data_IF_879619937475
#
_entry.id   IF_879619937475
#
_cell.length_a   1.000
_cell.length_b   1.000
_cell.length_c   1.000
_cell.angle_alpha   90.00
_cell.angle_beta   90.00
_cell.angle_gamma   90.00
#
_symmetry.space_group_name_H-M   'P 1'
#
loop_
_entity.id
_entity.type
_entity.pdbx_description
1 polymer ?
#
# COMPACT_ATOMS: atom_id res chain seq x y z
N UNK A 1 7.53 18.33 -6.08
CA UNK A 1 8.54 18.27 -5.21
C UNK A 1 8.07 16.56 -5.01
N UNK A 2 9.12 16.20 -4.72
CA UNK A 2 9.41 14.56 -4.26
C UNK A 2 9.18 14.07 -2.90
N UNK A 3 8.36 13.44 -2.41
CA UNK A 3 8.40 12.86 -0.96
C UNK A 3 8.86 11.39 -0.77
N UNK A 4 9.03 10.76 0.13
CA UNK A 4 9.65 9.37 0.00
C UNK A 4 8.32 8.50 1.07
N UNK A 5 7.68 7.34 0.74
CA UNK A 5 6.87 6.56 1.70
C UNK A 5 7.72 5.34 1.93
N UNK A 6 8.34 5.11 2.86
CA UNK A 6 9.13 3.74 3.24
C UNK A 6 7.69 2.69 3.78
N UNK A 7 7.59 1.81 3.41
CA UNK A 7 6.50 0.48 4.21
C UNK A 7 7.28 -0.10 4.36
N UNK A 8 7.29 -0.89 5.90
CA UNK A 8 7.58 -2.19 6.19
C UNK A 8 6.60 -3.48 6.36
N UNK A 9 6.48 -4.40 5.36
CA UNK A 9 5.79 -5.50 5.77
C UNK A 9 6.29 -6.80 5.49
N UNK A 10 6.47 -7.21 6.27
CA UNK A 10 6.85 -9.16 6.22
C UNK A 10 6.24 -9.77 7.20
N UNK A 11 4.97 -10.06 6.96
CA UNK A 11 3.73 -10.54 7.80
C UNK A 11 3.07 -10.15 9.16
N UNK A 12 4.06 -9.28 9.45
CA UNK A 12 4.05 -9.11 10.75
C UNK A 12 4.79 -7.41 11.15
N UNK A 13 4.66 -6.62 12.04
CA UNK A 13 5.13 -5.43 12.25
C UNK A 13 5.39 -4.70 11.14
N UNK A 14 3.90 -4.55 10.91
CA UNK A 14 3.69 -3.44 9.66
C UNK A 14 3.98 -2.15 10.10
N UNK A 15 4.88 -1.52 9.09
CA UNK A 15 5.11 0.30 9.35
C UNK A 15 4.92 1.02 8.05
N UNK A 16 5.27 2.12 8.58
CA UNK A 16 4.92 3.44 7.93
C UNK A 16 5.89 4.37 8.11
N UNK A 17 6.65 5.03 7.28
CA UNK A 17 7.27 6.25 7.27
C UNK A 17 7.15 6.97 6.08
N UNK A 18 6.70 8.24 6.35
CA UNK A 18 6.79 9.58 5.01
C UNK A 18 7.74 10.13 5.63
N UNK A 19 8.33 10.74 4.79
CA UNK A 19 9.60 12.02 4.83
C UNK A 19 9.16 12.38 3.68
N UNK A 20 10.00 14.12 4.11
CA UNK A 20 9.88 15.47 3.02
C UNK A 20 11.57 15.19 2.25
N UNK A 21 10.89 16.23 1.25
CA UNK A 21 12.08 16.53 -0.08
C UNK A 21 13.71 16.59 0.78
N UNK A 22 13.51 17.45 2.13
CA UNK A 22 14.37 17.50 2.86
C UNK A 22 14.81 16.52 3.28
N UNK A 23 14.56 15.23 3.86
CA UNK A 23 15.08 14.48 4.40
C UNK A 23 13.83 14.47 6.12
N UNK A 24 13.03 14.74 5.94
CA UNK A 24 12.65 15.47 7.74
C UNK A 24 11.39 14.07 7.34
N UNK A 25 11.08 13.30 8.73
CA UNK A 25 10.22 12.73 8.69
C UNK A 25 9.28 13.39 9.32
N UNK A 26 8.06 13.19 8.63
CA UNK A 26 6.97 13.80 8.67
C UNK A 26 6.10 12.70 9.55
N UNK A 27 5.64 11.67 9.06
CA UNK A 27 5.20 10.86 9.85
C UNK A 27 6.09 9.28 9.66
N UNK A 28 5.98 8.72 11.33
CA UNK A 28 6.54 7.28 11.31
C UNK A 28 5.55 6.22 12.55
N UNK A 29 5.08 5.43 12.16
CA UNK A 29 4.29 4.45 12.83
C UNK A 29 4.07 3.46 12.36
N UNK A 30 3.80 2.77 13.80
CA UNK A 30 3.95 0.71 13.64
C UNK A 30 2.49 0.56 13.75
N UNK A 31 1.65 0.14 12.52
CA UNK A 31 0.37 -0.37 12.37
C UNK A 31 -0.21 -0.66 13.96
N UNK A 32 0.53 -1.67 14.50
CA UNK A 32 0.37 -1.74 15.86
C UNK A 32 -0.82 -0.83 16.60
N UNK A 33 -0.15 0.27 16.33
CA UNK A 33 -0.52 1.37 17.51
C UNK A 33 -1.81 1.94 17.18
N UNK A 34 -2.39 1.79 15.67
CA UNK A 34 -3.42 2.43 14.98
C UNK A 34 -4.42 1.36 15.10
N UNK A 35 -4.73 -0.03 15.08
CA UNK A 35 -5.16 -1.41 14.84
C UNK A 35 -5.06 -1.38 16.68
N UNK A 36 -4.30 -1.13 17.17
CA UNK A 36 -4.48 -2.02 18.58
C UNK A 36 -4.43 -3.57 18.98
N UNK A 37 -3.59 -3.73 17.45
CA UNK A 37 -3.58 -5.55 17.46
C UNK A 37 -1.81 -5.62 17.35
N UNK A 38 -2.08 -6.25 18.43
CA UNK A 38 -0.07 -6.73 18.64
C UNK A 38 0.35 -7.10 17.44
N UNK A 39 1.72 -6.90 16.88
CA UNK A 39 2.21 -6.98 15.95
C UNK A 39 1.80 -7.41 14.45
N UNK A 40 0.61 -6.63 14.48
CA UNK A 40 -0.24 -6.52 13.21
C UNK A 40 -0.19 -7.57 12.12
N UNK A 41 -0.32 -8.65 12.42
CA UNK A 41 -0.29 -10.20 11.99
C UNK A 41 -0.86 -10.64 10.89
N UNK A 42 -0.16 -10.82 9.52
CA UNK A 42 -1.34 -10.57 8.65
C UNK A 42 -2.34 -9.46 8.16
N UNK A 43 -2.45 -8.32 8.63
CA UNK A 43 -2.31 -6.99 8.24
C UNK A 43 -2.46 -6.38 6.85
N UNK A 44 -2.82 -5.87 6.24
CA UNK A 44 -2.34 -4.25 5.49
C UNK A 44 -1.13 -3.93 6.24
N UNK A 45 -0.18 -3.07 5.71
CA UNK A 45 0.85 -2.24 6.50
C UNK A 45 0.03 -1.01 6.45
N UNK A 46 -1.30 -0.57 6.30
CA UNK A 46 -1.69 0.57 6.73
C UNK A 46 -3.03 0.19 5.68
N UNK A 47 -4.35 0.42 6.65
CA UNK A 47 -5.70 0.46 5.86
C UNK A 47 -5.62 1.71 4.97
N UNK A 48 -6.41 1.04 3.86
CA UNK A 48 -6.64 1.86 2.95
C UNK A 48 -6.86 3.20 2.72
N UNK A 49 -7.84 3.54 3.41
CA UNK A 49 -8.76 4.60 3.92
C UNK A 49 -7.83 5.60 4.93
N UNK A 50 -6.81 4.91 5.54
CA UNK A 50 -6.07 5.54 6.23
C UNK A 50 -5.04 6.55 5.76
N UNK A 51 -4.24 5.94 5.00
CA UNK A 51 -3.20 5.83 4.46
C UNK A 51 -3.76 6.91 3.25
N UNK A 52 -4.24 7.21 2.51
CA UNK A 52 -5.19 8.04 1.61
C UNK A 52 -5.35 9.37 2.82
N UNK A 53 -5.98 9.68 3.56
CA UNK A 53 -6.06 10.58 4.55
C UNK A 53 -4.90 10.92 4.62
N UNK A 54 -3.62 10.16 5.49
CA UNK A 54 -2.10 11.07 6.06
C UNK A 54 -1.45 11.39 4.45
N UNK A 55 -1.99 10.95 3.31
CA UNK A 55 -0.98 11.57 2.37
C UNK A 55 -1.75 12.72 1.57
N UNK A 56 -2.99 12.37 2.33
CA UNK A 56 -3.88 14.54 1.94
C UNK A 56 -3.33 15.54 3.00
N UNK A 57 -2.87 14.44 4.03
CA UNK A 57 -2.43 15.87 5.20
C UNK A 57 -1.43 16.42 5.10
N UNK A 58 -0.45 15.21 4.27
CA UNK A 58 0.57 15.50 4.61
C UNK A 58 1.78 16.03 3.26
N UNK A 59 0.87 15.84 2.10
CA UNK A 59 1.27 15.82 0.71
C UNK A 59 0.63 17.21 -0.07
N UNK A 60 1.45 17.86 -0.58
CA UNK A 60 0.85 19.15 -1.75
C UNK A 60 0.35 17.96 -2.82
N UNK A 61 -1.33 19.25 -3.30
CA UNK A 61 -1.34 18.48 -4.64
C UNK A 61 -0.09 18.35 -5.84
N UNK A 62 -0.60 17.38 -6.47
CA UNK A 62 0.71 17.28 -7.59
C UNK A 62 2.10 17.00 -7.20
N UNK A 63 2.22 16.50 -6.12
CA UNK A 63 3.37 15.75 -5.49
C UNK A 63 3.80 14.32 -6.22
N UNK A 64 5.50 14.33 -6.17
CA UNK A 64 5.56 12.90 -6.81
C UNK A 64 5.56 12.23 -5.30
N UNK A 65 5.08 10.77 -5.33
CA UNK A 65 5.64 9.67 -4.33
C UNK A 65 7.24 8.84 -4.68
N UNK A 66 7.92 8.62 -4.05
CA UNK A 66 8.64 7.79 -4.36
C UNK A 66 8.18 6.64 -3.27
N UNK A 67 7.77 5.87 -3.77
CA UNK A 67 7.20 4.43 -2.37
C UNK A 67 8.94 3.53 -2.50
N UNK A 68 9.16 2.74 -1.15
CA UNK A 68 9.99 1.98 -0.86
C UNK A 68 9.03 0.52 -0.25
N UNK A 69 9.39 -0.31 -0.35
CA UNK A 69 8.89 -1.62 0.07
C UNK A 69 9.96 -2.76 0.87
N UNK A 70 9.43 -3.24 1.30
CA UNK A 70 10.48 -4.71 1.98
C UNK A 70 10.76 -5.53 0.73
N UNK A 71 10.55 -6.06 0.11
CA UNK A 71 10.64 -7.05 -0.69
C UNK A 71 11.74 -6.61 -2.14
N UNK A 72 12.63 -7.49 -2.08
CA UNK A 72 13.64 -6.85 -3.22
C UNK A 72 12.46 -7.82 -4.49
N UNK A 73 13.03 -7.08 -5.96
CA UNK A 73 12.35 -7.80 -7.36
C UNK A 73 13.45 -9.45 -7.33
N UNK A 74 13.89 -9.81 -6.32
CA UNK A 74 14.38 -11.07 -6.82
C UNK A 74 13.38 -12.20 -5.99
N UNK A 75 12.92 -11.07 -4.55
CA UNK A 75 12.33 -12.11 -3.59
C UNK A 75 10.52 -12.16 -4.67
N UNK A 76 9.99 -11.23 -5.42
CA UNK A 76 8.88 -10.50 -5.79
C UNK A 76 8.69 -11.84 -7.08
N UNK A 77 9.71 -11.95 -7.97
CA UNK A 77 10.02 -12.89 -8.70
C UNK A 77 9.77 -14.69 -8.18
N UNK A 78 10.19 -14.78 -7.38
CA UNK A 78 10.26 -16.00 -6.46
C UNK A 78 8.85 -16.21 -5.69
N UNK A 79 7.73 -15.25 -5.40
CA UNK A 79 6.63 -15.43 -4.76
C UNK A 79 5.45 -15.44 -6.27
N UNK A 80 5.64 -14.75 -7.10
CA UNK A 80 4.91 -14.60 -8.64
C UNK A 80 4.07 -15.81 -8.96
N UNK A 81 4.68 -17.07 -8.64
CA UNK A 81 3.81 -18.20 -9.39
C UNK A 81 2.75 -18.92 -8.22
N UNK A 82 2.82 -18.19 -7.28
CA UNK A 82 1.90 -19.00 -5.53
C UNK A 82 0.62 -17.74 -5.84
N UNK A 83 1.47 -16.24 -6.49
CA UNK A 83 0.03 -15.09 -6.81
C UNK A 83 -0.59 -15.23 -7.81
N UNK A 84 0.03 -16.06 -8.96
CA UNK A 84 -1.00 -16.03 -9.95
C UNK A 84 -1.78 -17.66 -9.62
N UNK A 85 -2.14 -18.56 -8.85
CA UNK A 85 -2.30 -19.60 -8.41
C UNK A 85 -4.10 -19.23 -8.62
N UNK A 86 -5.01 -20.08 -9.30
CA UNK A 86 -6.05 -20.00 -9.51
C UNK A 86 -7.19 -18.90 -8.14
N UNK A 87 -6.77 -19.24 -6.87
CA UNK A 87 -7.56 -18.95 -6.21
C UNK A 87 -7.47 -17.23 -5.53
N UNK A 88 -6.03 -16.58 -6.25
CA UNK A 88 -5.78 -15.27 -6.24
C UNK A 88 -6.39 -14.79 -7.43
N UNK A 89 -6.59 -15.20 -8.50
CA UNK A 89 -7.43 -15.00 -9.86
C UNK A 89 -9.23 -14.76 -9.26
N UNK A 90 -9.77 -15.58 -8.58
CA UNK A 90 -10.72 -16.00 -8.34
C UNK A 90 -11.25 -14.86 -7.66
N UNK A 91 -10.13 -14.20 -6.50
CA UNK A 91 -10.58 -13.14 -5.83
C UNK A 91 -10.52 -11.91 -6.31
N UNK A 92 -9.43 -11.93 -7.79
CA UNK A 92 -9.58 -10.42 -7.75
C UNK A 92 -10.73 -10.39 -9.00
N UNK A 93 -10.94 -11.62 -9.18
CA UNK A 93 -12.40 -11.57 -10.74
C UNK A 93 -13.29 -10.75 -9.91
N UNK A 94 -14.09 -11.59 -8.40
CA UNK A 94 -14.73 -11.34 -7.22
C UNK A 94 -14.83 -9.32 -7.37
N UNK A 95 -13.70 -9.19 -6.88
CA UNK A 95 -13.24 -7.59 -6.34
C UNK A 95 -13.35 -6.57 -7.81
N UNK A 96 -13.42 -7.10 -9.29
CA UNK A 96 -13.58 -6.15 -10.64
C UNK A 96 -15.30 -6.71 -10.95
N UNK A 97 -16.03 -7.82 -10.49
CA UNK A 97 -17.06 -7.97 -10.66
C UNK A 97 -18.27 -7.63 -9.95
N UNK A 98 -18.02 -7.73 -8.79
CA UNK A 98 -19.07 -7.39 -7.49
C UNK A 98 -18.79 -5.66 -7.37
N UNK A 99 -20.88 -5.26 -7.36
CA UNK A 99 -20.76 -3.34 -7.12
C UNK A 99 -19.95 -2.96 -5.57
N UNK A 100 -19.38 -2.31 -5.75
CA UNK A 100 -18.53 -2.02 -4.71
C UNK A 100 -19.10 -1.62 -3.17
N UNK A 101 -19.96 -1.82 -3.55
CA UNK A 101 -21.22 -1.34 -2.05
C UNK A 101 -21.34 -2.71 -1.23
N UNK A 102 -21.43 -3.85 -2.24
CA UNK A 102 -21.64 -4.94 -1.62
C UNK A 102 -20.50 -5.62 -1.30
N UNK A 103 -19.10 -5.48 -1.61
CA UNK A 103 -17.86 -6.18 -0.82
C UNK A 103 -17.50 -5.35 0.38
N UNK A 104 -16.93 -6.37 1.49
CA UNK A 104 -17.02 -5.88 2.88
C UNK A 104 -15.46 -4.92 2.65
N UNK A 105 -15.32 -3.93 3.42
CA UNK A 105 -14.14 -2.98 3.81
C UNK A 105 -12.80 -3.72 4.04
N UNK A 106 -13.01 -4.79 4.95
CA UNK A 106 -11.98 -5.71 4.95
C UNK A 106 -11.25 -6.45 3.49
N UNK A 107 -11.86 -7.06 2.60
CA UNK A 107 -11.55 -7.73 1.52
C UNK A 107 -11.22 -6.18 0.92
N UNK A 108 -11.83 -5.04 0.14
CA UNK A 108 -11.54 -3.98 -0.10
C UNK A 108 -9.64 -3.77 0.35
N UNK A 109 -9.13 -3.48 1.55
CA UNK A 109 -8.43 -3.22 2.43
C UNK A 109 -7.36 -4.18 1.67
N UNK A 110 -7.56 -5.55 1.86
CA UNK A 110 -6.66 -6.44 1.80
C UNK A 110 -6.07 -6.05 0.23
N UNK A 111 -7.35 -6.34 -1.09
CA UNK A 111 -7.15 -6.28 -2.05
C UNK A 111 -6.12 -5.11 -2.82
N UNK A 112 -6.95 -3.90 -2.33
CA UNK A 112 -5.96 -2.78 -2.70
C UNK A 112 -4.51 -2.56 -1.96
N UNK A 113 -4.63 -3.28 -1.04
CA UNK A 113 -3.34 -2.95 -0.34
C UNK A 113 -2.67 -3.85 -0.88
N UNK A 114 -2.55 -5.05 -0.90
CA UNK A 114 -1.82 -6.09 -2.16
C UNK A 114 -1.30 -5.34 -3.66
N UNK A 115 -2.58 -4.72 -4.43
CA UNK A 115 -1.80 -4.20 -5.36
C UNK A 115 -1.70 -3.17 -5.29
N UNK A 116 -1.68 -2.23 -4.62
CA UNK A 116 -0.49 -1.00 -3.68
C UNK A 116 1.09 -1.59 -3.63
N UNK A 117 0.93 -2.34 -2.94
CA UNK A 117 2.22 -3.06 -2.70
C UNK A 117 2.73 -3.81 -3.59
N UNK A 118 2.11 -4.79 -4.57
CA UNK A 118 2.82 -5.71 -5.18
C UNK A 118 2.40 -5.13 -6.40
N UNK A 119 3.12 -4.23 -7.16
CA UNK A 119 2.46 -3.61 -8.48
C UNK A 119 2.65 -5.10 -9.70
N UNK A 120 2.11 -5.11 -10.59
CA UNK A 120 1.93 -6.38 -11.14
C UNK A 120 2.57 -5.96 -12.56
N UNK A 121 3.43 -5.03 -12.55
CA UNK A 121 4.76 -4.60 -13.49
C UNK A 121 5.67 -4.15 -13.25
N UNK A 122 6.78 -4.16 -14.32
CA UNK A 122 8.06 -4.88 -13.75
C UNK A 122 9.20 -3.47 -13.68
N UNK A 123 8.14 -2.62 -12.77
CA UNK A 123 9.15 -1.69 -12.76
C UNK A 123 9.29 -1.23 -11.31
N UNK A 124 10.50 -1.94 -11.00
CA UNK A 124 11.69 -1.41 -9.50
C UNK A 124 11.51 -0.22 -8.72
N UNK A 125 11.10 0.77 -9.57
CA UNK A 125 10.99 1.96 -9.29
C UNK A 125 9.34 2.83 -9.09
N UNK A 126 8.16 2.10 -8.33
CA UNK A 126 7.23 2.61 -8.75
C UNK A 126 7.41 4.31 -7.96
N UNK A 127 7.69 5.02 -8.87
CA UNK A 127 7.54 6.79 -9.00
C UNK A 127 5.65 6.51 -8.95
N UNK A 128 5.16 6.29 -8.07
CA UNK A 128 3.63 6.33 -8.47
C UNK A 128 3.44 7.79 -8.62
N UNK A 129 3.58 8.42 -9.65
CA UNK A 129 2.74 9.79 -9.79
C UNK A 129 1.54 9.62 -9.67
N UNK A 130 1.11 9.52 -8.17
CA UNK A 130 -0.41 9.87 -7.68
C UNK A 130 -0.73 11.80 -8.28
N UNK A 131 -1.11 11.47 -9.08
CA UNK A 131 -2.09 12.83 -9.42
C UNK A 131 -3.18 12.42 -8.53
N UNK A 132 -3.78 13.52 -7.15
CA UNK A 132 -5.10 13.44 -6.82
C UNK A 132 -5.80 13.93 -7.66
N UNK A 133 -6.42 13.85 -7.88
CA UNK A 133 -7.84 14.29 -8.80
C UNK A 133 -8.56 14.77 -7.54
N UNK A 134 -8.35 15.84 -6.90
CA UNK A 134 -9.21 16.94 -6.12
C UNK A 134 -10.64 17.14 -6.63
N UNK A 135 -11.65 16.41 -6.66
CA UNK A 135 -12.83 16.97 -7.11
C UNK A 135 -13.18 18.14 -6.28
N UNK A 136 -13.99 19.03 -6.53
CA UNK A 136 -13.94 20.46 -6.28
C UNK A 136 -15.56 19.92 -5.21
#
# INVERSE_FOLDING_TARGET
>A
MKYYLGIANTFHDSSLALVSPLGEILFAEANERYLQFKRAVNTSPEPFLRIESLLKHYLEPGAELCVAYTWSQAYQETIKPLLNQPDFQDFHNYIQTTPSQQIPEQLKDQYYSSRFFYPISDSCRAIIRIKFRIWP
#
